data_IF_506552602882
#
_entry.id   IF_506552602882
#
_cell.length_a   1.000
_cell.length_b   1.000
_cell.length_c   1.000
_cell.angle_alpha   90.00
_cell.angle_beta   90.00
_cell.angle_gamma   90.00
#
_symmetry.space_group_name_H-M   'P 1'
#
loop_
_entity.id
_entity.type
_entity.pdbx_description
1 polymer ?
#
# COMPACT_ATOMS: atom_id res chain seq x y z
N UNK A 1 -60.07 -25.43 18.32
CA UNK A 1 -59.91 -27.20 18.48
C UNK A 1 -59.01 -27.05 17.73
N UNK A 2 -57.92 -27.35 17.92
CA UNK A 2 -57.28 -28.53 18.02
C UNK A 2 -57.03 -29.21 16.76
N UNK A 3 -55.53 -29.51 16.33
CA UNK A 3 -54.64 -30.31 15.60
C UNK A 3 -55.03 -31.28 14.74
N UNK A 4 -54.52 -32.41 14.31
CA UNK A 4 -53.76 -32.64 13.39
C UNK A 4 -53.95 -32.50 11.59
N UNK A 5 -52.68 -32.45 10.64
CA UNK A 5 -52.68 -33.16 9.79
C UNK A 5 -51.26 -34.12 9.42
N UNK A 6 -51.73 -35.70 9.78
CA UNK A 6 -50.87 -36.61 9.69
C UNK A 6 -50.06 -37.04 8.28
N UNK A 7 -48.76 -37.46 8.42
CA UNK A 7 -48.32 -38.20 7.80
C UNK A 7 -47.77 -39.11 6.66
N UNK A 8 -47.40 -39.27 5.38
CA UNK A 8 -46.65 -40.49 5.77
C UNK A 8 -45.35 -40.25 5.30
N UNK A 9 -44.26 -41.01 5.91
CA UNK A 9 -43.00 -41.59 5.60
C UNK A 9 -43.01 -42.44 4.18
N UNK A 10 -41.83 -41.92 3.83
CA UNK A 10 -41.05 -42.92 2.68
C UNK A 10 -39.42 -42.60 3.01
N UNK A 11 -39.09 -43.06 4.19
CA UNK A 11 -37.92 -44.68 3.82
C UNK A 11 -36.96 -44.12 3.12
N UNK A 12 -35.93 -44.13 3.39
CA UNK A 12 -34.46 -44.63 3.15
C UNK A 12 -33.56 -44.70 2.14
N UNK A 13 -32.28 -43.93 1.71
CA UNK A 13 -31.34 -44.14 1.51
C UNK A 13 -30.58 -43.99 2.35
N UNK A 14 -29.23 -45.19 3.44
CA UNK A 14 -28.38 -44.82 3.84
C UNK A 14 -27.38 -45.11 3.22
N UNK A 15 -26.35 -43.94 2.99
CA UNK A 15 -24.92 -43.66 2.53
C UNK A 15 -23.90 -43.65 3.60
N UNK A 16 -23.78 -44.79 3.90
CA UNK A 16 -22.48 -45.25 4.61
C UNK A 16 -21.19 -44.61 4.19
N UNK A 17 -20.92 -43.43 4.28
CA UNK A 17 -19.32 -43.20 4.08
C UNK A 17 -18.55 -43.06 5.36
N UNK A 18 -17.14 -43.82 5.48
CA UNK A 18 -16.22 -44.14 6.77
C UNK A 18 -15.31 -42.90 6.13
N UNK A 19 -14.47 -42.46 7.41
CA UNK A 19 -12.92 -41.89 7.10
C UNK A 19 -13.27 -40.44 7.29
N UNK A 20 -12.21 -39.72 7.84
CA UNK A 20 -11.52 -39.79 9.00
C UNK A 20 -11.30 -38.63 9.57
N UNK A 21 -11.15 -38.50 11.03
CA UNK A 21 -10.39 -37.40 11.63
C UNK A 21 -8.74 -36.99 11.19
N UNK A 22 -8.88 -36.01 10.77
CA UNK A 22 -7.67 -35.34 10.18
C UNK A 22 -7.48 -33.89 11.09
N UNK A 23 -7.04 -34.33 12.26
CA UNK A 23 -6.13 -32.88 12.97
C UNK A 23 -5.18 -32.29 12.14
N UNK A 24 -4.74 -31.58 11.10
CA UNK A 24 -4.17 -30.46 10.53
C UNK A 24 -3.20 -30.03 11.70
N UNK A 25 -2.63 -30.33 12.52
CA UNK A 25 -1.33 -29.94 12.91
C UNK A 25 -0.78 -29.07 11.46
N UNK A 26 -0.42 -27.29 11.69
CA UNK A 26 0.41 -26.22 10.72
C UNK A 26 1.66 -26.83 10.83
N UNK A 27 2.74 -28.02 10.33
CA UNK A 27 3.62 -27.67 10.64
C UNK A 27 4.42 -26.44 9.64
N UNK A 28 5.73 -25.72 9.96
CA UNK A 28 6.08 -24.33 9.55
C UNK A 28 6.65 -25.34 8.35
N UNK A 29 6.81 -24.20 7.34
CA UNK A 29 7.68 -23.62 6.31
C UNK A 29 8.39 -22.29 6.19
N UNK A 30 9.80 -22.13 6.42
CA UNK A 30 10.28 -21.40 6.79
C UNK A 30 10.40 -20.18 6.30
N UNK A 31 10.19 -19.15 6.46
CA UNK A 31 10.79 -17.86 5.73
C UNK A 31 12.07 -17.37 5.71
N UNK A 32 12.73 -18.19 3.99
CA UNK A 32 14.10 -18.02 3.86
C UNK A 32 14.03 -16.21 4.05
N UNK A 33 14.95 -15.36 4.48
CA UNK A 33 15.53 -14.29 4.37
C UNK A 33 15.62 -13.69 3.32
N UNK A 34 14.51 -13.18 2.35
CA UNK A 34 14.66 -12.20 1.05
C UNK A 34 16.19 -11.34 1.39
N UNK A 35 17.40 -11.23 0.80
CA UNK A 35 18.21 -10.85 0.78
C UNK A 35 17.25 -9.22 -0.02
N UNK A 36 17.22 -8.52 0.50
CA UNK A 36 16.85 -7.70 -0.68
C UNK A 36 17.88 -6.95 -1.46
N UNK A 37 17.95 -7.40 -2.75
CA UNK A 37 18.68 -6.41 -3.28
C UNK A 37 18.23 -5.07 -3.50
N UNK A 38 19.04 -4.12 -3.42
CA UNK A 38 18.20 -2.35 -3.64
C UNK A 38 17.93 -2.19 -5.08
N UNK A 39 16.52 -2.71 -5.20
CA UNK A 39 15.36 -2.73 -6.66
C UNK A 39 14.98 -1.84 -6.00
N UNK A 40 13.77 -1.48 -6.71
CA UNK A 40 12.53 -0.64 -6.31
C UNK A 40 11.82 -0.83 -5.22
N UNK A 41 11.59 -0.55 -4.31
CA UNK A 41 11.16 -0.82 -3.02
C UNK A 41 9.41 -0.18 -3.14
N UNK A 42 8.34 -0.36 -3.41
CA UNK A 42 7.06 0.10 -3.49
C UNK A 42 6.47 0.03 -1.89
N UNK A 43 6.42 1.36 -1.54
CA UNK A 43 6.05 1.61 -0.09
C UNK A 43 3.68 1.90 -0.82
N UNK A 44 3.34 1.11 0.63
CA UNK A 44 2.18 1.10 0.51
C UNK A 44 1.08 1.83 1.22
N UNK A 45 0.38 2.49 1.47
CA UNK A 45 -0.34 3.17 2.36
C UNK A 45 -2.08 3.17 1.94
N UNK A 46 -2.50 2.91 2.68
CA UNK A 46 -4.44 2.03 2.20
C UNK A 46 -5.05 3.23 3.70
N UNK A 47 -5.76 3.54 3.54
CA UNK A 47 -6.67 4.40 4.33
C UNK A 47 -7.23 5.52 3.56
N UNK A 48 -8.66 6.25 4.33
CA UNK A 48 -8.99 7.40 3.67
C UNK A 48 -9.51 7.31 2.56
N UNK A 49 -10.05 6.20 2.02
CA UNK A 49 -10.72 6.07 0.72
C UNK A 49 -9.92 5.85 -0.44
N UNK A 50 -8.96 5.81 -0.49
CA UNK A 50 -7.70 6.13 -1.58
C UNK A 50 -6.51 5.47 -0.85
N UNK A 51 -5.89 4.04 -2.05
CA UNK A 51 -4.78 3.44 -1.39
C UNK A 51 -3.67 4.14 -2.73
N UNK A 52 -2.61 4.23 -1.59
CA UNK A 52 -1.29 5.09 -2.47
C UNK A 52 -0.59 4.46 -2.59
N UNK A 53 0.30 3.95 -3.59
CA UNK A 53 1.39 3.24 -4.01
C UNK A 53 2.46 4.04 -4.71
N UNK A 54 3.58 3.79 -3.84
CA UNK A 54 5.00 4.63 -4.05
C UNK A 54 5.99 4.10 -4.25
N UNK A 55 6.29 3.84 -5.88
CA UNK A 55 7.59 3.57 -6.20
C UNK A 55 8.82 4.33 -6.62
N UNK A 56 9.98 3.92 -5.62
CA UNK A 56 11.19 4.43 -5.79
C UNK A 56 12.04 3.99 -5.71
N UNK A 57 12.93 3.71 -6.75
CA UNK A 57 13.98 3.25 -7.42
C UNK A 57 15.54 3.93 -6.26
N UNK A 58 15.82 4.71 -5.84
CA UNK A 58 16.36 4.63 -4.90
C UNK A 58 17.44 5.88 -5.15
N UNK A 59 18.17 6.34 -4.20
CA UNK A 59 18.98 7.84 -4.00
C UNK A 59 19.77 8.34 -5.37
N UNK A 60 20.17 7.25 -6.51
CA UNK A 60 20.72 7.33 -7.62
C UNK A 60 20.37 8.18 -8.71
N UNK A 61 18.82 7.54 -8.45
CA UNK A 61 17.57 8.72 -9.79
C UNK A 61 16.68 10.11 -8.55
N UNK A 62 17.51 10.06 -7.77
CA UNK A 62 17.50 11.33 -6.97
C UNK A 62 15.98 11.24 -6.33
N UNK A 63 15.61 12.31 -5.97
CA UNK A 63 14.49 12.81 -5.04
C UNK A 63 13.05 13.22 -6.24
N UNK A 64 12.94 11.53 -6.99
CA UNK A 64 11.38 11.37 -7.82
C UNK A 64 11.14 9.85 -7.99
N UNK A 65 10.23 10.08 -7.40
CA UNK A 65 8.86 9.07 -7.06
C UNK A 65 7.98 8.83 -7.92
N UNK A 66 7.79 7.75 -8.25
CA UNK A 66 6.06 7.35 -9.09
C UNK A 66 4.86 7.25 -8.19
N UNK A 67 3.89 7.72 -8.26
CA UNK A 67 2.95 7.93 -7.11
C UNK A 67 1.62 7.55 -7.90
N UNK A 68 0.91 5.93 -7.46
CA UNK A 68 -0.28 5.79 -7.83
C UNK A 68 -1.08 5.40 -7.01
N UNK A 69 -2.30 6.58 -7.17
CA UNK A 69 -3.68 7.04 -6.48
C UNK A 69 -4.56 5.69 -6.77
N UNK A 70 -5.69 5.37 -6.19
CA UNK A 70 -6.43 4.11 -6.64
C UNK A 70 -7.36 4.67 -5.40
N UNK A 71 -8.45 4.56 -5.64
CA UNK A 71 -10.26 4.81 -5.28
C UNK A 71 -11.02 4.73 -5.82
N UNK A 72 -12.35 4.16 -5.25
CA UNK A 72 -14.07 3.75 -5.95
C UNK A 72 -14.60 5.07 -5.60
N UNK A 73 -14.67 6.06 -5.03
CA UNK A 73 -15.53 6.96 -4.14
C UNK A 73 -15.37 8.10 -4.28
N UNK A 74 -13.72 8.72 -5.08
CA UNK A 74 -13.87 9.96 -4.65
C UNK A 74 -13.21 10.39 -6.10
N UNK A 75 -13.71 12.00 -6.33
CA UNK A 75 -12.38 12.21 -7.57
C UNK A 75 -11.42 12.59 -7.19
N UNK A 76 -10.33 12.16 -8.17
CA UNK A 76 -8.58 12.77 -7.18
C UNK A 76 -8.34 13.74 -8.52
N UNK A 77 -9.03 14.03 -9.53
CA UNK A 77 -8.12 15.47 -10.54
C UNK A 77 -8.66 16.59 -9.92
N UNK A 78 -9.32 17.03 -9.00
CA UNK A 78 -8.82 18.36 -8.19
C UNK A 78 -7.44 18.45 -7.16
N UNK A 79 -6.77 16.71 -7.20
CA UNK A 79 -5.98 16.38 -5.83
C UNK A 79 -4.51 17.02 -6.68
N UNK A 80 -3.33 18.02 -6.12
CA UNK A 80 -2.32 18.02 -6.50
C UNK A 80 -1.47 17.94 -5.09
N UNK A 81 -0.26 16.84 -5.10
CA UNK A 81 0.91 16.75 -4.12
C UNK A 81 2.49 17.87 -4.10
N UNK A 82 2.00 18.93 -4.46
CA UNK A 82 2.59 19.93 -4.36
C UNK A 82 3.11 20.22 -3.10
N UNK A 83 2.38 20.33 -2.23
CA UNK A 83 2.34 20.08 -0.61
C UNK A 83 3.11 19.16 -0.02
N UNK A 84 3.67 18.16 -0.91
CA UNK A 84 4.50 16.76 0.19
C UNK A 84 5.81 17.47 0.49
N UNK A 85 6.49 16.87 1.42
CA UNK A 85 7.63 17.51 1.79
C UNK A 85 8.42 15.53 1.71
N UNK A 86 9.60 15.94 1.43
CA UNK A 86 10.68 14.75 2.17
C UNK A 86 11.74 14.80 2.87
N UNK A 87 11.67 14.17 4.59
CA UNK A 87 12.52 14.50 5.13
C UNK A 87 13.65 13.34 5.42
N UNK A 88 14.75 13.84 5.70
CA UNK A 88 15.86 12.18 6.09
C UNK A 88 15.79 12.07 7.69
N UNK A 89 16.63 11.29 7.88
CA UNK A 89 17.11 11.18 9.24
C UNK A 89 17.67 12.19 10.20
N UNK A 90 18.30 13.59 9.17
CA UNK A 90 19.20 14.60 10.08
C UNK A 90 18.07 15.74 10.12
N UNK A 91 16.99 15.57 9.87
CA UNK A 91 15.23 16.64 9.98
C UNK A 91 15.52 17.50 8.78
N UNK A 92 16.33 17.12 7.67
CA UNK A 92 16.12 18.01 6.86
C UNK A 92 15.09 17.54 5.78
N UNK A 93 15.04 18.87 4.89
CA UNK A 93 13.85 18.69 4.24
C UNK A 93 13.84 19.10 2.73
N UNK A 94 13.09 18.54 2.19
CA UNK A 94 12.64 19.15 0.41
C UNK A 94 11.29 19.45 0.56
N UNK A 95 10.86 20.15 -0.86
CA UNK A 95 9.49 20.64 -0.94
C UNK A 95 9.13 19.83 -2.44
N UNK A 96 8.36 19.27 -2.39
CA UNK A 96 7.56 18.84 -3.95
C UNK A 96 7.47 20.03 -4.77
N UNK A 97 7.84 19.57 -6.20
CA UNK A 97 7.40 20.83 -7.81
C UNK A 97 5.68 20.09 -7.76
N UNK A 98 4.95 21.11 -8.28
CA UNK A 98 3.85 20.49 -9.39
C UNK A 98 3.64 19.01 -9.38
N UNK A 99 2.77 17.87 -9.43
CA UNK A 99 2.33 16.78 -9.75
C UNK A 99 2.52 16.51 -10.87
N UNK A 100 3.37 15.65 -11.23
CA UNK A 100 3.34 15.59 -12.86
C UNK A 100 2.92 14.21 -13.06
N UNK A 101 1.40 14.74 -12.66
CA UNK A 101 0.31 14.04 -13.19
C UNK A 101 -0.68 13.56 -14.07
N UNK A 102 -1.36 13.25 -15.27
CA UNK A 102 -2.33 14.08 -16.03
C UNK A 102 -3.69 13.47 -14.87
N UNK A 103 -4.42 14.27 -15.70
CA UNK A 103 -6.30 13.49 -15.19
C UNK A 103 -6.36 11.92 -14.76
N UNK A 104 -7.21 11.68 -14.55
CA UNK A 104 -7.31 9.97 -14.57
C UNK A 104 -8.59 10.03 -13.65
N UNK A 105 -9.21 10.60 -12.87
CA UNK A 105 -10.34 10.52 -11.95
C UNK A 105 -10.25 9.60 -11.12
N UNK A 106 -10.61 8.64 -10.84
CA UNK A 106 -10.64 7.57 -9.76
C UNK A 106 -9.57 6.81 -9.63
N UNK A 107 -8.77 7.15 -10.78
CA UNK A 107 -7.02 6.37 -10.86
C UNK A 107 -5.97 7.60 -11.27
N UNK A 108 -5.05 7.92 -10.76
CA UNK A 108 -4.33 8.82 -10.96
C UNK A 108 -2.44 8.33 -10.45
N UNK A 109 -1.76 8.53 -11.58
CA UNK A 109 -0.46 8.19 -11.76
C UNK A 109 0.58 8.96 -11.97
N UNK A 110 1.56 9.25 -11.64
CA UNK A 110 2.70 10.48 -12.32
C UNK A 110 3.71 10.58 -11.39
N UNK A 111 5.12 11.40 -11.77
CA UNK A 111 6.08 11.24 -10.95
C UNK A 111 5.77 12.76 -10.03
N UNK A 112 6.07 12.22 -9.04
CA UNK A 112 6.45 13.43 -7.95
C UNK A 112 7.89 13.85 -7.64
N UNK A 113 8.51 15.02 -8.22
CA UNK A 113 9.57 14.90 -8.08
C UNK A 113 9.69 16.45 -7.24
N UNK A 114 11.41 16.76 -6.20
CA UNK A 114 11.65 17.55 -5.12
C UNK A 114 12.47 18.73 -5.94
N UNK A 115 12.29 19.88 -5.32
CA UNK A 115 13.26 20.83 -5.51
C UNK A 115 14.68 20.93 -4.32
N UNK A 116 15.73 20.95 -5.17
CA UNK A 116 17.13 21.31 -4.23
C UNK A 116 17.90 20.11 -4.71
N UNK A 117 19.24 20.16 -3.95
CA UNK A 117 20.46 18.93 -4.21
C UNK A 117 20.63 17.92 -3.69
N UNK A 118 19.14 16.73 -4.60
CA UNK A 118 19.17 15.57 -3.78
C UNK A 118 20.19 14.91 -3.73
N UNK A 119 21.33 14.84 -4.39
CA UNK A 119 23.09 14.18 -3.90
C UNK A 119 23.30 14.49 -2.24
N UNK A 120 23.12 16.27 -2.25
CA UNK A 120 23.60 16.01 -1.09
C UNK A 120 22.07 15.56 0.49
N UNK A 121 21.34 16.00 0.02
CA UNK A 121 20.51 15.59 0.53
C UNK A 121 20.30 13.80 0.85
N UNK A 122 20.68 13.14 0.07
CA UNK A 122 20.99 11.52 0.22
C UNK A 122 22.33 10.99 0.92
N UNK A 123 23.22 11.91 1.00
CA UNK A 123 24.27 11.64 1.20
C UNK A 123 24.40 11.48 2.86
N UNK A 124 25.08 10.34 2.87
CA UNK A 124 24.94 9.50 4.97
C UNK A 124 23.89 9.39 5.68
N UNK A 125 22.44 9.31 4.87
CA UNK A 125 21.41 9.24 5.31
C UNK A 125 20.85 7.56 5.58
N UNK A 126 20.51 7.43 6.56
CA UNK A 126 19.75 6.09 7.18
C UNK A 126 18.54 5.56 6.37
N UNK A 127 17.60 6.75 6.62
CA UNK A 127 16.31 6.66 6.32
C UNK A 127 15.61 8.43 5.67
N UNK A 128 15.01 7.92 4.79
CA UNK A 128 13.86 9.06 4.23
C UNK A 128 12.39 8.79 4.22
N UNK A 129 11.55 10.04 4.20
CA UNK A 129 10.13 9.39 4.02
C UNK A 129 9.23 10.51 3.42
N UNK A 130 8.72 10.33 3.08
CA UNK A 130 7.56 11.08 1.96
C UNK A 130 6.43 11.16 2.67
N UNK A 131 6.06 12.56 2.76
CA UNK A 131 5.04 13.20 3.59
C UNK A 131 4.29 13.60 2.45
N UNK A 132 3.05 12.72 2.77
CA UNK A 132 1.72 13.56 1.94
C UNK A 132 0.97 14.12 2.61
N UNK A 133 0.48 15.17 2.06
CA UNK A 133 -1.06 15.83 2.97
C UNK A 133 -2.12 15.59 2.28
N UNK A 134 -3.52 15.75 3.29
CA UNK A 134 -4.63 15.66 2.44
C UNK A 134 -5.06 14.61 1.69
N UNK A 135 -4.40 13.56 1.12
CA UNK A 135 -4.82 12.41 0.22
C UNK A 135 -5.86 11.64 0.82
N UNK A 136 -7.20 11.49 0.18
CA UNK A 136 -8.51 11.13 0.83
C UNK A 136 -9.34 11.63 1.98
N UNK A 137 -9.52 11.41 2.75
CA UNK A 137 -9.76 11.98 4.33
C UNK A 137 -8.17 11.86 5.46
N UNK A 138 -7.62 11.29 5.13
CA UNK A 138 -6.34 11.20 6.08
C UNK A 138 -5.61 12.69 5.97
N UNK A 139 -5.25 13.32 6.98
CA UNK A 139 -5.15 14.59 7.14
C UNK A 139 -3.16 14.60 6.74
N UNK A 140 -2.95 13.26 6.49
CA UNK A 140 -0.97 13.34 6.47
C UNK A 140 -0.92 11.32 5.99
N UNK A 141 -0.28 11.23 5.59
CA UNK A 141 0.66 10.10 5.02
C UNK A 141 1.78 9.77 5.13
N UNK A 142 2.48 9.10 5.83
CA UNK A 142 3.96 8.59 5.95
C UNK A 142 4.38 7.26 5.43
N UNK A 143 5.31 7.70 3.84
CA UNK A 143 5.89 6.46 3.35
C UNK A 143 7.57 6.98 3.76
N UNK A 144 8.42 5.30 4.00
CA UNK A 144 9.57 5.61 4.21
C UNK A 144 10.55 4.47 3.94
N UNK A 145 11.79 4.89 3.43
CA UNK A 145 12.82 3.89 2.79
C UNK A 145 13.94 4.10 4.23
N UNK A 146 14.26 2.72 4.03
CA UNK A 146 15.62 3.00 4.62
C UNK A 146 16.62 3.04 2.84
N UNK A 147 17.80 3.87 3.25
CA UNK A 147 18.92 4.06 2.05
C UNK A 147 20.10 4.05 2.75
N UNK A 148 20.62 3.83 3.92
CA UNK A 148 22.05 3.42 4.44
C UNK A 148 22.04 1.96 4.56
N UNK A 149 21.56 1.30 4.33
CA UNK A 149 21.50 -0.15 4.87
C UNK A 149 22.46 -1.65 3.98
#
# INVERSE_FOLDING_TARGET
>A
MKLPRTMPILIAAIALAVAACSSQTPAASGSSPATNEVGEVTQTSEGGQVTVEVDWVGPSEGASFHVKLDTHAIDLDPLDLADAILRNDRGETMTARPWAAPKGGHHREGFLSFEGDSSAFFADTDWIELVLAGVGDLPQRTLRWEVGA
#
